data_IF_048885195241
#
_entry.id   IF_048885195241
#
_cell.length_a   1.000
_cell.length_b   1.000
_cell.length_c   1.000
_cell.angle_alpha   90.00
_cell.angle_beta   90.00
_cell.angle_gamma   90.00
#
_symmetry.space_group_name_H-M   'P 1'
#
loop_
_entity.id
_entity.type
_entity.pdbx_description
1 polymer ?
#
# COMPACT_ATOMS: atom_id res chain seq x y z
N UNK A 1 -4.81 3.58 -16.72
CA UNK A 1 -4.60 2.09 -15.66
C UNK A 1 -3.66 3.30 -14.25
N UNK A 2 -4.45 3.48 -13.33
CA UNK A 2 -3.74 4.55 -11.83
C UNK A 2 -3.43 3.33 -11.03
N UNK A 3 -1.91 3.38 -10.85
CA UNK A 3 -1.18 2.57 -10.43
C UNK A 3 -1.42 3.06 -8.32
N UNK A 4 -2.54 2.97 -7.72
CA UNK A 4 -2.52 3.95 -6.59
C UNK A 4 -1.23 3.13 -5.53
N UNK A 5 -0.54 2.24 -5.75
CA UNK A 5 0.21 2.36 -4.79
C UNK A 5 2.06 2.67 -5.01
N UNK A 6 2.29 3.45 -5.99
CA UNK A 6 3.48 4.26 -6.19
C UNK A 6 3.42 6.06 -6.68
N UNK A 7 3.42 6.75 -5.37
CA UNK A 7 3.54 8.10 -5.57
C UNK A 7 5.08 8.12 -4.51
N UNK A 8 5.80 8.30 -4.74
CA UNK A 8 7.40 9.02 -4.35
C UNK A 8 7.50 10.12 -5.04
N UNK A 9 7.34 11.42 -4.32
CA UNK A 9 7.86 12.81 -5.07
C UNK A 9 6.97 13.51 -4.68
N UNK A 10 6.27 13.67 -3.94
CA UNK A 10 5.19 15.00 -3.79
C UNK A 10 5.14 15.29 -2.31
N UNK A 11 5.79 16.51 -2.17
CA UNK A 11 5.63 17.10 -0.68
C UNK A 11 4.19 17.47 -0.41
N UNK A 12 3.66 17.54 0.87
CA UNK A 12 2.48 17.95 1.17
C UNK A 12 1.43 19.11 0.85
N UNK A 13 2.21 19.21 -0.28
CA UNK A 13 1.41 20.73 -0.82
C UNK A 13 1.21 20.05 -2.44
N UNK A 14 1.72 19.32 -2.85
CA UNK A 14 1.16 19.33 -4.42
C UNK A 14 0.72 17.92 -4.98
N UNK A 15 0.04 17.08 -4.09
CA UNK A 15 -1.13 16.18 -4.84
C UNK A 15 -2.19 17.37 -5.10
N UNK A 16 -2.46 18.38 -4.98
CA UNK A 16 -3.83 19.30 -5.02
C UNK A 16 -3.73 19.78 -6.77
N UNK A 17 -4.05 19.17 -8.17
CA UNK A 17 -4.86 19.37 -9.68
C UNK A 17 -5.05 18.63 -9.85
N UNK A 18 -5.89 17.62 -10.15
CA UNK A 18 -7.27 17.41 -11.09
C UNK A 18 -7.69 16.07 -10.64
N UNK A 19 -9.04 16.44 -9.91
CA UNK A 19 -10.13 15.74 -10.33
C UNK A 19 -11.22 16.42 -9.86
N UNK A 20 -11.95 17.67 -10.04
CA UNK A 20 -13.16 18.33 -10.24
C UNK A 20 -13.72 17.47 -11.34
N UNK A 21 -15.03 17.08 -11.00
CA UNK A 21 -15.77 16.19 -12.28
C UNK A 21 -17.01 15.07 -11.84
N UNK A 22 -17.01 15.17 -10.10
CA UNK A 22 -18.20 13.81 -10.05
C UNK A 22 -19.14 14.77 -8.55
N UNK A 23 -20.21 15.05 -9.39
CA UNK A 23 -21.13 15.50 -8.70
C UNK A 23 -22.01 14.17 -7.90
N UNK A 24 -22.45 13.87 -6.77
CA UNK A 24 -23.57 13.83 -6.06
C UNK A 24 -23.96 12.47 -6.48
N UNK A 25 -23.22 10.99 -5.48
CA UNK A 25 -23.98 10.07 -5.25
C UNK A 25 -24.85 10.11 -3.93
N UNK A 26 -26.04 9.40 -3.53
CA UNK A 26 -26.81 9.38 -3.12
C UNK A 26 -25.93 8.36 -1.46
N UNK A 27 -26.14 8.93 -0.34
CA UNK A 27 -25.58 8.63 1.13
C UNK A 27 -25.66 7.10 0.92
N UNK A 28 -25.16 6.21 0.12
CA UNK A 28 -24.56 4.98 0.95
C UNK A 28 -23.17 5.14 1.87
N UNK A 29 -23.84 4.72 3.11
CA UNK A 29 -23.37 4.90 4.34
C UNK A 29 -21.74 5.09 4.42
N UNK A 30 -21.41 6.09 4.29
CA UNK A 30 -19.75 5.62 4.26
C UNK A 30 -19.10 4.86 5.19
N UNK A 31 -18.88 3.60 4.60
CA UNK A 31 -18.11 2.30 5.38
C UNK A 31 -16.98 2.67 5.81
N UNK A 32 -16.69 2.95 6.42
CA UNK A 32 -15.17 3.04 6.86
C UNK A 32 -14.89 1.77 7.44
N UNK A 33 -13.81 1.05 6.37
CA UNK A 33 -13.29 -0.18 6.67
C UNK A 33 -12.92 -0.90 7.84
N UNK A 34 -11.87 0.06 8.09
CA UNK A 34 -11.18 -0.13 9.89
C UNK A 34 -12.16 0.96 10.75
N UNK A 35 -12.27 0.10 11.52
CA UNK A 35 -13.40 0.44 12.88
C UNK A 35 -12.51 1.02 13.92
N UNK A 36 -10.64 0.35 14.28
CA UNK A 36 -9.85 0.65 15.22
C UNK A 36 -8.46 0.96 14.63
N UNK A 37 -7.53 1.43 15.35
CA UNK A 37 -6.11 1.72 14.46
C UNK A 37 -5.39 2.04 15.50
N UNK A 38 -4.43 1.48 16.18
CA UNK A 38 -3.57 2.26 17.30
C UNK A 38 -2.58 3.33 16.98
N UNK A 39 -3.07 4.95 17.12
CA UNK A 39 -2.33 5.67 16.27
C UNK A 39 -1.40 6.27 17.42
N UNK A 40 -0.91 5.95 18.48
CA UNK A 40 0.05 5.92 19.63
C UNK A 40 1.25 6.58 18.89
N UNK A 41 1.94 7.79 19.12
CA UNK A 41 3.20 8.26 19.08
C UNK A 41 2.78 9.41 17.37
N UNK A 42 1.57 8.92 16.41
CA UNK A 42 0.92 9.71 15.36
C UNK A 42 0.80 11.35 15.58
N UNK A 43 0.87 12.02 14.69
CA UNK A 43 -0.23 13.01 15.14
C UNK A 43 -0.84 12.97 13.60
N UNK A 44 -2.20 13.37 13.58
CA UNK A 44 -2.77 13.25 12.27
C UNK A 44 -2.48 14.86 11.93
N UNK A 45 -2.51 14.92 10.27
CA UNK A 45 -1.94 16.24 9.44
C UNK A 45 -2.99 16.35 8.57
N UNK A 46 -3.60 15.56 7.88
CA UNK A 46 -5.29 15.37 6.95
C UNK A 46 -5.80 14.48 7.70
N UNK A 47 -7.08 14.38 7.34
CA UNK A 47 -7.99 13.25 7.09
C UNK A 47 -7.43 11.97 6.88
N UNK A 48 -7.21 11.03 7.48
CA UNK A 48 -6.85 9.46 7.10
C UNK A 48 -5.08 9.55 6.97
N UNK A 49 -4.36 10.60 7.27
CA UNK A 49 -2.74 10.67 7.22
C UNK A 49 -2.36 11.09 8.36
N UNK A 50 -1.41 10.18 8.98
CA UNK A 50 -0.69 10.76 10.43
C UNK A 50 0.80 10.70 10.15
N UNK A 51 1.53 11.24 10.98
CA UNK A 51 3.09 11.37 11.30
C UNK A 51 3.47 11.14 12.41
N UNK A 52 4.71 10.27 12.77
CA UNK A 52 5.52 10.43 14.02
C UNK A 52 6.27 11.32 14.28
N UNK A 53 7.48 11.68 15.16
CA UNK A 53 8.31 12.50 15.33
C UNK A 53 9.29 11.83 14.26
N UNK A 54 9.57 10.96 13.79
CA UNK A 54 10.89 10.68 13.06
C UNK A 54 11.04 10.75 11.77
N UNK A 55 9.34 11.50 10.88
CA UNK A 55 8.49 11.64 9.69
C UNK A 55 8.40 10.48 9.44
N UNK A 56 8.07 9.41 10.20
CA UNK A 56 7.37 8.26 9.31
C UNK A 56 5.44 8.58 8.84
N UNK A 57 5.41 8.39 8.11
CA UNK A 57 4.10 9.27 7.53
C UNK A 57 3.14 7.18 7.60
N UNK A 58 2.33 7.77 7.93
CA UNK A 58 0.99 6.46 8.43
C UNK A 58 -0.17 7.04 7.22
N UNK A 59 -0.65 6.48 6.14
CA UNK A 59 -1.78 6.53 5.54
C UNK A 59 -2.92 5.57 5.31
N UNK A 60 -4.16 5.14 6.04
CA UNK A 60 -5.48 4.66 5.32
C UNK A 60 -6.40 5.16 4.21
N UNK A 61 -6.20 4.14 3.48
CA UNK A 61 -6.69 4.58 1.98
C UNK A 61 -8.36 3.07 1.88
N UNK A 62 -9.11 3.69 1.27
CA UNK A 62 -10.56 3.12 0.85
C UNK A 62 -10.56 3.37 -0.56
N UNK A 63 -10.46 2.25 -1.78
CA UNK A 63 -10.86 2.27 -3.33
C UNK A 63 -12.25 1.64 -2.84
N UNK A 64 -13.15 2.26 -3.57
CA UNK A 64 -14.44 1.53 -3.65
C UNK A 64 -14.31 0.74 -5.32
N UNK A 65 -13.57 0.08 -5.53
CA UNK A 65 -12.96 -0.28 -7.08
C UNK A 65 -11.91 -1.94 -6.89
N UNK A 66 -12.35 -2.32 -8.08
CA UNK A 66 -11.86 -3.77 -8.26
C UNK A 66 -10.58 -3.91 -8.00
N UNK A 67 -9.65 -4.09 -6.76
CA UNK A 67 -8.60 -4.12 -6.63
C UNK A 67 -7.52 -4.56 -8.00
N UNK A 68 -6.25 -3.62 -8.04
CA UNK A 68 -5.42 -4.10 -9.22
C UNK A 68 -4.31 -4.82 -8.90
N UNK A 69 -4.91 -5.53 -8.21
CA UNK A 69 -3.36 -6.67 -8.08
C UNK A 69 -3.52 -7.69 -9.08
N UNK A 70 -1.97 -8.30 -9.63
CA UNK A 70 -2.25 -8.76 -10.78
C UNK A 70 -2.30 -10.27 -11.00
N UNK A 71 -2.81 -11.01 -9.55
CA UNK A 71 -3.09 -12.07 -9.06
C UNK A 71 -3.93 -12.60 -8.14
N UNK A 72 -4.32 -13.38 -7.69
CA UNK A 72 -4.52 -13.64 -6.53
C UNK A 72 -3.93 -13.98 -5.41
N UNK A 73 -4.27 -14.22 -3.97
CA UNK A 73 -3.54 -13.55 -3.03
C UNK A 73 -2.91 -15.55 -2.88
N UNK A 74 -3.33 -15.98 -3.30
CA UNK A 74 -3.39 -17.96 -2.60
C UNK A 74 -2.28 -18.21 -3.90
N UNK A 75 -1.89 -17.09 -4.64
CA UNK A 75 -0.89 -17.62 -5.67
C UNK A 75 0.75 -16.92 -5.88
N UNK A 76 1.19 -16.93 -4.25
CA UNK A 76 1.99 -16.10 -4.02
C UNK A 76 3.44 -15.55 -5.50
N UNK A 77 3.91 -16.58 -5.80
CA UNK A 77 4.90 -16.68 -6.51
C UNK A 77 4.39 -15.75 -8.12
N UNK A 78 3.14 -15.90 -8.71
CA UNK A 78 2.64 -14.73 -9.65
C UNK A 78 1.95 -13.22 -8.70
N UNK A 79 2.02 -13.47 -7.83
CA UNK A 79 1.46 -11.88 -7.09
C UNK A 79 2.78 -11.18 -7.31
N UNK A 80 3.76 -11.69 -6.70
CA UNK A 80 5.12 -11.41 -6.56
C UNK A 80 5.64 -10.60 -7.73
N UNK A 81 5.36 -12.03 -8.68
CA UNK A 81 6.18 -11.16 -10.17
C UNK A 81 5.41 -10.30 -10.93
N UNK A 82 4.33 -10.29 -10.89
CA UNK A 82 3.43 -9.02 -11.22
C UNK A 82 3.74 -7.73 -10.76
N UNK A 83 4.03 -7.79 -9.24
CA UNK A 83 4.27 -6.67 -8.48
C UNK A 83 5.62 -6.61 -8.35
N UNK A 84 6.43 -6.96 -8.95
CA UNK A 84 7.80 -6.77 -9.71
C UNK A 84 7.90 -6.12 -10.43
N UNK A 85 7.27 -6.70 -11.50
CA UNK A 85 7.32 -5.80 -12.71
C UNK A 85 5.98 -4.39 -12.70
N UNK A 86 5.02 -4.74 -12.09
CA UNK A 86 4.74 -3.14 -11.50
C UNK A 86 5.44 -2.09 -10.96
N UNK A 87 6.16 -2.34 -9.74
CA UNK A 87 7.11 -1.45 -9.05
C UNK A 87 8.53 -1.22 -9.77
N UNK A 88 8.94 -1.99 -10.81
CA UNK A 88 9.82 -1.66 -11.76
C UNK A 88 9.55 -0.83 -12.55
N UNK A 89 8.57 -0.68 -13.46
CA UNK A 89 7.98 0.15 -14.03
C UNK A 89 7.69 1.40 -13.63
N UNK A 90 7.51 1.78 -12.44
CA UNK A 90 7.67 2.72 -11.92
C UNK A 90 9.33 3.30 -10.99
N UNK A 91 10.37 2.99 -11.91
CA UNK A 91 11.57 2.86 -11.34
C UNK A 91 11.60 2.65 -9.55
N UNK A 92 11.07 1.68 -8.86
CA UNK A 92 11.13 1.29 -7.81
C UNK A 92 11.63 -0.11 -7.62
N UNK A 93 12.09 -0.92 -6.76
CA UNK A 93 12.63 -2.10 -6.31
C UNK A 93 11.48 -2.59 -5.51
N UNK A 94 10.88 -3.75 -5.80
CA UNK A 94 9.72 -4.54 -4.86
C UNK A 94 10.74 -5.46 -4.20
N UNK A 95 10.76 -5.19 -2.24
CA UNK A 95 11.19 -5.94 -1.33
C UNK A 95 10.87 -7.00 -1.25
N UNK A 96 9.69 -7.02 -1.01
CA UNK A 96 8.50 -8.13 -0.19
C UNK A 96 7.27 -7.96 -0.35
N UNK A 97 6.72 -8.98 -1.17
CA UNK A 97 5.49 -9.44 -1.29
C UNK A 97 4.63 -10.85 -0.63
N UNK A 98 4.21 -10.72 0.46
CA UNK A 98 3.89 -11.91 1.40
C UNK A 98 2.55 -11.77 1.68
N UNK A 99 1.57 -12.97 1.35
CA UNK A 99 0.36 -13.11 1.65
C UNK A 99 0.30 -13.39 3.02
N UNK A 100 -0.98 -12.68 3.57
CA UNK A 100 -0.84 -13.21 5.30
C UNK A 100 -2.54 -12.30 5.85
N UNK A 101 -2.75 -12.37 6.65
CA UNK A 101 -3.80 -11.84 7.09
C UNK A 101 -3.67 -10.23 8.13
N UNK A 102 -4.93 -9.50 8.43
CA UNK A 102 -5.21 -8.53 8.70
C UNK A 102 -6.42 -8.63 9.65
N UNK A 103 -6.46 -8.86 10.96
CA UNK A 103 -7.81 -8.88 11.58
C UNK A 103 -8.46 -10.45 11.16
N UNK A 104 -7.89 -11.16 10.57
CA UNK A 104 -8.74 -12.42 10.24
C UNK A 104 -9.00 -12.09 9.04
N UNK A 105 -8.93 -11.23 7.70
CA UNK A 105 -8.89 -11.10 6.98
C UNK A 105 -7.65 -11.18 5.69
N UNK A 106 -7.75 -11.84 4.92
CA UNK A 106 -6.95 -12.24 4.06
C UNK A 106 -6.13 -10.86 3.24
N UNK A 107 -5.06 -11.02 3.07
CA UNK A 107 -4.07 -9.73 2.81
C UNK A 107 -2.43 -9.93 1.98
N UNK A 108 -2.33 -8.66 1.80
CA UNK A 108 -0.61 -9.07 1.22
C UNK A 108 -0.34 -7.87 1.42
N UNK A 109 1.05 -8.10 2.36
CA UNK A 109 1.85 -7.26 2.52
C UNK A 109 2.86 -7.54 1.86
N UNK A 110 2.99 -5.64 1.33
CA UNK A 110 4.42 -5.45 0.81
C UNK A 110 5.22 -4.47 1.18
N UNK A 111 6.47 -4.66 0.94
CA UNK A 111 7.22 -3.66 0.89
C UNK A 111 8.11 -3.58 -0.47
N UNK A 112 8.36 -2.10 -0.34
CA UNK A 112 8.41 -1.58 -1.93
C UNK A 112 9.99 0.27 -1.50
N UNK A 113 11.05 -0.02 -2.28
CA UNK A 113 11.82 0.97 -2.24
C UNK A 113 11.74 1.91 -3.11
N UNK A 114 11.81 2.95 -3.78
CA UNK A 114 11.71 4.06 -4.30
C UNK A 114 12.67 5.24 -4.70
N UNK A 115 12.79 5.80 -5.86
CA UNK A 115 13.92 6.59 -5.91
C UNK A 115 12.99 8.16 -5.34
N UNK A 116 14.50 9.12 -4.63
CA UNK A 116 13.29 10.42 -4.11
C UNK A 116 13.28 11.26 -5.60
N UNK A 117 13.53 10.80 -6.73
CA UNK A 117 13.54 11.98 -7.99
C UNK A 117 14.37 12.61 -8.31
N UNK A 118 13.90 13.94 -7.67
CA UNK A 118 14.89 15.21 -7.84
C UNK A 118 15.84 15.30 -6.86
N UNK A 119 16.21 14.33 -5.92
CA UNK A 119 17.08 14.73 -5.27
C UNK A 119 17.97 12.74 -4.66
N UNK A 120 19.10 12.93 -4.46
CA UNK A 120 19.40 11.27 -4.31
C UNK A 120 18.69 10.91 -3.03
N UNK A 121 18.98 9.57 -3.36
CA UNK A 121 18.29 8.56 -1.92
C UNK A 121 17.47 7.96 -2.27
N UNK A 122 16.41 7.09 -1.46
CA UNK A 122 15.12 6.31 -1.72
C UNK A 122 14.23 6.44 -0.40
N UNK A 123 13.18 6.62 -0.54
CA UNK A 123 11.90 6.19 -0.16
C UNK A 123 11.30 4.54 0.12
N UNK A 124 11.44 4.07 1.22
CA UNK A 124 10.54 3.29 1.44
C UNK A 124 8.97 2.51 1.93
N UNK A 125 8.84 2.19 1.35
CA UNK A 125 6.80 2.52 1.58
C UNK A 125 6.64 1.03 2.26
N UNK A 126 5.65 0.29 2.69
CA UNK A 126 5.49 -0.52 3.39
C UNK A 126 3.97 -0.54 3.46
N UNK A 127 2.84 -1.45 3.46
CA UNK A 127 1.82 -1.30 2.99
C UNK A 127 1.24 -3.34 3.01
N UNK A 128 -0.36 -2.78 3.90
CA UNK A 128 -1.33 -4.10 4.02
C UNK A 128 -2.12 -3.79 3.01
N UNK A 129 -2.65 -4.76 2.15
CA UNK A 129 -3.21 -4.60 1.00
C UNK A 129 -4.89 -5.55 1.52
N UNK A 130 -5.66 -5.21 1.48
CA UNK A 130 -6.64 -6.01 1.94
C UNK A 130 -7.60 -6.18 1.34
N UNK A 131 -7.88 -6.83 0.21
CA UNK A 131 -8.39 -6.98 -1.24
C UNK A 131 -9.89 -7.61 -0.74
N UNK A 132 -11.17 -6.85 -1.47
CA UNK A 132 -12.16 -7.60 -1.41
C UNK A 132 -12.59 -7.69 -3.54
N UNK A 133 -13.89 -8.48 -3.31
CA UNK A 133 -14.10 -8.29 -5.00
C UNK A 133 -14.19 -7.35 -5.68
N UNK A 134 -15.19 -6.14 -5.14
CA UNK A 134 -15.14 -4.32 -5.48
C UNK A 134 -14.44 -3.68 -4.88
N UNK A 135 -13.60 -3.75 -3.53
CA UNK A 135 -13.36 -2.57 -3.47
C UNK A 135 -11.94 -3.34 -2.21
N UNK A 136 -10.77 -2.31 -2.03
CA UNK A 136 -9.71 -2.92 -1.14
C UNK A 136 -9.91 -1.59 -0.06
N UNK A 137 -9.06 -1.90 0.89
CA UNK A 137 -7.95 -0.98 2.02
C UNK A 137 -7.08 -0.98 2.26
N UNK A 138 -6.20 -0.24 2.48
CA UNK A 138 -4.39 -0.24 2.44
C UNK A 138 -4.39 0.36 3.64
N UNK A 139 -3.54 -0.21 4.20
CA UNK A 139 -3.01 0.50 5.87
C UNK A 139 -1.63 0.69 5.16
N UNK A 140 -1.24 2.07 5.17
CA UNK A 140 0.35 2.18 4.04
C UNK A 140 1.32 3.09 5.39
N UNK A 141 2.19 2.54 5.38
CA UNK A 141 3.52 3.28 5.89
C UNK A 141 4.62 3.55 5.28
N UNK A 142 5.05 5.07 5.13
CA UNK A 142 6.08 4.84 4.41
C UNK A 142 7.51 6.44 5.24
N UNK A 143 8.78 5.81 5.18
CA UNK A 143 9.93 6.89 5.45
C UNK A 143 10.87 7.00 4.23
N UNK A 144 11.47 8.15 3.99
CA UNK A 144 12.72 8.66 3.36
C UNK A 144 14.09 8.70 3.70
N UNK A 145 14.69 8.86 3.03
CA UNK A 145 15.98 8.81 3.45
C UNK A 145 16.08 10.34 3.44
N UNK A 146 17.13 11.09 5.14
CA UNK A 146 17.12 12.22 4.96
C UNK A 146 18.26 13.04 4.18
N UNK A 147 19.07 13.88 4.69
CA UNK A 147 20.39 14.53 4.53
C UNK A 147 21.44 13.52 3.93
N UNK A 148 21.02 12.43 4.68
CA UNK A 148 22.44 11.50 4.45
C UNK A 148 21.62 10.00 3.78
N UNK A 149 22.20 9.48 2.62
CA UNK A 149 21.42 8.76 2.06
C UNK A 149 22.59 7.56 2.06
N UNK A 150 22.13 6.27 1.45
CA UNK A 150 22.80 4.72 1.34
C UNK A 150 23.84 4.48 2.18
N UNK A 151 23.80 4.52 3.28
CA UNK A 151 24.52 4.30 4.78
C UNK A 151 24.59 2.95 4.94
N UNK A 152 23.24 2.85 4.94
CA UNK A 152 23.01 1.16 5.04
C UNK A 152 23.38 0.53 3.94
N UNK A 153 22.96 0.53 2.79
CA UNK A 153 23.79 0.08 1.28
C UNK A 153 25.28 0.13 1.85
N UNK A 154 26.11 1.59 1.77
CA UNK A 154 27.33 1.39 1.92
C UNK A 154 28.00 0.42 2.91
N UNK A 155 27.59 0.44 4.27
CA UNK A 155 28.23 0.01 5.28
C UNK A 155 27.85 -2.32 5.03
N UNK A 156 26.71 -2.39 4.39
CA UNK A 156 26.67 -3.50 4.00
C UNK A 156 27.41 -4.33 2.52
N UNK A 157 27.59 -3.41 1.50
CA UNK A 157 28.19 -3.67 0.51
C UNK A 157 29.65 -3.75 1.11
N UNK A 158 29.95 -2.93 1.85
CA UNK A 158 31.73 -2.92 2.57
C UNK A 158 32.06 -4.05 3.43
N UNK A 159 30.68 -4.96 4.00
CA UNK A 159 30.84 -5.95 4.76
C UNK A 159 30.89 -7.00 4.02
N UNK A 160 30.09 -7.44 3.11
CA UNK A 160 29.69 -8.34 2.53
C UNK A 160 30.56 -8.78 0.95
N UNK A 161 31.18 -7.62 0.50
CA UNK A 161 31.21 -7.72 -1.28
C UNK A 161 30.44 -7.50 -1.84
N UNK A 162 30.69 -6.33 -3.54
CA UNK A 162 30.17 -6.31 -4.38
C UNK A 162 29.44 -7.72 -5.31
N UNK A 163 30.40 -8.27 -5.09
CA UNK A 163 29.82 -9.66 -5.53
C UNK A 163 28.86 -10.53 -4.80
N UNK A 164 28.68 -10.02 -3.88
CA UNK A 164 27.96 -10.90 -3.08
C UNK A 164 26.66 -10.09 -2.92
N UNK A 165 26.70 -8.85 -2.94
CA UNK A 165 25.74 -7.52 -2.37
C UNK A 165 24.31 -7.36 -3.35
N UNK A 166 24.53 -7.36 -4.74
CA UNK A 166 23.78 -7.79 -5.60
C UNK A 166 22.69 -9.12 -5.37
N UNK A 167 21.32 -9.57 -5.60
CA UNK A 167 21.12 -10.74 -5.65
C UNK A 167 19.93 -10.73 -6.88
N UNK A 168 19.97 -11.94 -7.28
CA UNK A 168 18.59 -12.47 -8.13
C UNK A 168 17.52 -11.68 -7.11
N UNK A 169 16.08 -11.72 -8.26
CA UNK A 169 15.13 -10.92 -7.46
C UNK A 169 14.46 -12.37 -7.25
N UNK A 170 14.31 -12.77 -5.93
CA UNK A 170 13.36 -14.01 -5.29
C UNK A 170 11.69 -13.87 -6.21
N UNK A 171 11.26 -13.15 -7.36
CA UNK A 171 10.37 -13.21 -8.11
C UNK A 171 10.08 -12.89 -9.43
N UNK A 172 11.43 -12.86 -10.17
CA UNK A 172 11.95 -12.43 -11.02
C UNK A 172 13.23 -12.84 -11.51
N UNK A 173 12.58 -13.63 -13.12
CA UNK A 173 13.78 -14.04 -13.70
C UNK A 173 14.75 -13.05 -14.34
N UNK A 174 16.10 -12.76 -14.15
CA UNK A 174 16.81 -11.79 -14.17
C UNK A 174 16.54 -10.57 -13.93
N UNK A 175 16.74 -9.24 -14.35
CA UNK A 175 16.62 -7.90 -13.86
C UNK A 175 15.44 -7.08 -14.33
N UNK A 176 14.28 -6.94 -13.29
CA UNK A 176 12.98 -7.05 -13.41
C UNK A 176 13.33 -5.29 -13.97
N UNK A 177 14.22 -4.22 -14.13
CA UNK A 177 14.56 -3.31 -14.13
C UNK A 177 14.06 -2.13 -12.92
N UNK A 178 14.39 -0.83 -12.78
CA UNK A 178 14.32 0.03 -11.81
C UNK A 178 15.30 -0.25 -10.44
N UNK A 179 15.11 0.44 -9.74
CA UNK A 179 16.13 -0.01 -8.45
C UNK A 179 16.35 -1.72 -8.11
N UNK A 180 17.59 -2.29 -8.15
CA UNK A 180 17.85 -3.21 -7.50
C UNK A 180 17.80 -4.00 -6.32
N UNK A 181 17.23 -5.61 -6.56
CA UNK A 181 17.55 -5.80 -4.94
C UNK A 181 18.88 -6.18 -4.54
N UNK A 182 19.14 -6.36 -3.39
CA UNK A 182 20.19 -6.68 -2.91
C UNK A 182 19.62 -7.03 -1.40
N UNK A 183 21.23 -7.58 -0.83
CA UNK A 183 20.87 -7.99 0.57
C UNK A 183 20.86 -7.09 1.71
N UNK A 184 21.10 -5.73 1.32
CA UNK A 184 20.57 -4.64 2.07
C UNK A 184 19.64 -4.53 2.95
N UNK A 185 18.69 -5.44 1.96
CA UNK A 185 17.24 -5.13 1.83
C UNK A 185 16.84 -6.06 3.04
N UNK A 186 17.00 -7.26 3.55
CA UNK A 186 17.04 -7.90 4.98
C UNK A 186 16.83 -7.47 5.97
N UNK A 187 16.28 -8.10 6.75
CA UNK A 187 15.50 -7.84 7.74
C UNK A 187 16.89 -7.96 8.93
N UNK A 188 17.37 -8.69 8.62
CA UNK A 188 18.52 -9.37 9.87
C UNK A 188 19.75 -8.15 9.80
N UNK A 189 19.42 -6.99 8.74
CA UNK A 189 20.28 -5.96 9.09
C UNK A 189 19.57 -4.92 10.42
N UNK A 190 18.82 -4.29 10.05
CA UNK A 190 17.56 -3.83 11.08
C UNK A 190 18.22 -3.53 12.41
N UNK A 191 18.20 -4.25 13.24
CA UNK A 191 19.02 -4.11 14.55
C UNK A 191 20.21 -3.07 14.25
N UNK A 192 21.03 -2.67 13.28
CA UNK A 192 22.06 -2.20 12.94
C UNK A 192 21.66 -1.16 12.84
N UNK A 193 20.89 -0.78 12.01
CA UNK A 193 20.00 0.22 11.36
C UNK A 193 19.04 1.19 11.89
N UNK A 194 19.16 0.99 12.87
CA UNK A 194 17.96 1.45 13.62
C UNK A 194 16.61 2.52 12.95
N UNK A 195 17.59 3.42 12.53
CA UNK A 195 17.00 4.68 11.83
C UNK A 195 17.22 4.71 10.78
N UNK A 196 17.08 3.73 9.93
CA UNK A 196 16.95 3.56 8.16
C UNK A 196 15.89 3.46 8.30
N UNK A 197 15.30 4.45 7.33
CA UNK A 197 13.76 4.55 6.95
C UNK A 197 12.79 2.83 6.51
N UNK A 198 13.93 1.77 6.38
CA UNK A 198 13.28 0.57 5.60
C UNK A 198 12.78 -0.05 7.08
N UNK A 199 13.79 -0.18 8.28
CA UNK A 199 13.92 -0.47 9.69
C UNK A 199 12.90 0.39 10.16
N UNK A 200 12.10 1.37 10.27
CA UNK A 200 10.91 2.58 10.39
C UNK A 200 10.18 1.75 10.41
N UNK A 201 9.86 1.97 8.70
CA UNK A 201 8.39 0.98 8.25
C UNK A 201 8.18 -0.26 8.24
N UNK A 202 9.39 -1.22 8.83
CA UNK A 202 9.19 -2.64 9.48
C UNK A 202 8.75 -2.52 10.80
N UNK A 203 9.24 -1.17 11.27
CA UNK A 203 8.74 -1.73 12.84
C UNK A 203 7.08 -1.09 13.14
N UNK A 204 7.78 -0.15 12.30
CA UNK A 204 5.70 0.45 12.46
C UNK A 204 4.41 -0.32 12.18
N UNK A 205 4.77 -1.43 10.78
CA UNK A 205 3.83 -2.41 10.27
C UNK A 205 3.81 -3.01 11.24
N UNK A 206 4.78 -4.27 11.78
CA UNK A 206 4.71 -5.11 13.45
C UNK A 206 4.14 -4.38 14.47
N UNK A 207 4.24 -3.04 14.64
CA UNK A 207 3.77 -2.47 16.11
C UNK A 207 1.66 -2.09 15.51
N UNK A 208 1.67 -1.57 14.47
CA UNK A 208 -0.31 -1.20 13.96
C UNK A 208 -0.33 -2.25 13.26
N UNK A 209 -0.28 -3.54 12.84
CA UNK A 209 -1.10 -4.59 12.28
C UNK A 209 -1.77 -5.33 13.51
N UNK A 210 -0.81 -5.60 14.11
CA UNK A 210 -1.87 -6.38 15.46
C UNK A 210 -3.45 -5.29 15.99
N UNK A 211 -3.24 -3.96 15.64
CA UNK A 211 -4.19 -2.82 16.38
C UNK A 211 -5.40 -2.78 15.29
N UNK A 212 -5.32 -3.30 14.46
CA UNK A 212 -5.96 -3.07 13.16
C UNK A 212 -7.70 -3.87 13.51
N UNK A 213 -8.74 -3.22 13.36
CA UNK A 213 -9.62 -3.33 13.14
C UNK A 213 -10.43 -3.63 12.20
N UNK A 214 -11.16 -4.04 11.45
CA UNK A 214 -12.02 -4.19 10.35
C UNK A 214 -13.68 -3.72 10.54
N UNK A 215 -14.22 -3.47 10.34
CA UNK A 215 -15.70 -3.27 10.26
C UNK A 215 -16.27 -4.60 9.67
N UNK A 216 -17.16 -5.84 9.85
CA UNK A 216 -17.49 -6.56 10.17
C UNK A 216 -18.43 -6.38 8.37
N UNK A 217 -19.17 -5.74 8.34
CA UNK A 217 -19.67 -5.60 6.82
C UNK A 217 -18.50 -5.56 6.03
N UNK A 218 -16.94 -4.91 5.96
CA UNK A 218 -16.20 -4.99 5.31
C UNK A 218 -15.30 -6.54 5.49
N UNK A 219 -15.36 -7.57 6.06
CA UNK A 219 -14.99 -8.56 6.33
C UNK A 219 -15.91 -9.69 5.86
N UNK A 220 -17.68 -9.24 5.54
CA UNK A 220 -18.21 -10.49 4.86
C UNK A 220 -18.49 -9.47 3.43
N UNK A 221 -17.74 -8.98 3.11
CA UNK A 221 -17.85 -8.79 1.67
C UNK A 221 -17.11 -9.78 0.50
N UNK A 222 -17.85 -9.92 -0.21
CA UNK A 222 -16.92 -11.32 -0.92
C UNK A 222 -15.19 -11.22 -1.11
N UNK A 223 -14.40 -12.31 -0.94
CA UNK A 223 -13.01 -12.47 -1.71
C UNK A 223 -13.24 -11.95 -3.25
N UNK A 224 -12.01 -11.80 -3.09
CA UNK A 224 -11.01 -10.80 -4.45
C UNK A 224 -10.35 -12.11 -5.37
N UNK A 225 -10.87 -12.57 -6.13
CA UNK A 225 -10.59 -13.43 -6.92
C UNK A 225 -9.32 -13.74 -7.96
N UNK A 226 -8.92 -12.63 -7.92
CA UNK A 226 -7.69 -11.91 -9.21
C UNK A 226 -8.42 -11.30 -10.32
N UNK A 227 -7.48 -10.80 -10.87
CA UNK A 227 -7.70 -9.79 -12.21
C UNK A 227 -8.63 -10.89 -13.64
N UNK A 228 -9.23 -9.96 -13.59
CA UNK A 228 -10.18 -10.71 -14.75
C UNK A 228 -11.75 -11.55 -14.42
N UNK A 229 -11.34 -12.37 -13.07
CA UNK A 229 -12.59 -13.20 -12.39
C UNK A 229 -13.61 -12.33 -12.24
N UNK A 230 -14.66 -12.87 -12.98
CA UNK A 230 -16.17 -12.05 -12.35
C UNK A 230 -16.71 -12.27 -11.34
N UNK A 231 -16.63 -10.68 -10.83
CA UNK A 231 -16.46 -10.63 -9.33
C UNK A 231 -17.90 -10.83 -8.67
N UNK A 232 -18.36 -11.59 -7.71
CA UNK A 232 -19.69 -11.92 -7.68
C UNK A 232 -20.03 -10.24 -6.09
N UNK A 233 -20.18 -9.52 -7.50
CA UNK A 233 -20.88 -8.33 -6.46
C UNK A 233 -22.29 -8.38 -5.76
N UNK A 234 -22.45 -8.21 -4.49
CA UNK A 234 -23.83 -8.01 -4.04
C UNK A 234 -24.92 -7.64 -4.64
N UNK A 235 -25.92 -8.16 -4.97
CA UNK A 235 -26.68 -7.37 -5.95
C UNK A 235 -27.65 -6.78 -5.26
N UNK A 236 -27.19 -4.89 -5.44
CA UNK A 236 -28.19 -4.00 -4.43
C UNK A 236 -29.47 -3.95 -5.08
N UNK A 237 -30.36 -4.47 -3.90
CA UNK A 237 -32.04 -4.39 -4.27
C UNK A 237 -31.92 -3.01 -5.01
N UNK A 238 -32.71 -3.21 -6.28
CA UNK A 238 -33.03 -1.79 -7.18
C UNK A 238 -33.52 -0.85 -6.00
N UNK A 239 -33.46 0.54 -6.24
CA UNK A 239 -33.69 1.85 -5.51
C UNK A 239 -35.13 1.98 -5.81
N UNK A 240 -35.72 1.85 -4.26
CA UNK A 240 -37.41 1.58 -4.11
C UNK A 240 -37.63 3.03 -5.13
N UNK A 241 -38.38 3.51 -6.64
CA UNK A 241 -38.94 4.00 -6.64
C UNK A 241 -40.08 4.31 -6.09
N UNK A 242 -39.89 5.46 -5.12
CA UNK A 242 -40.96 6.26 -4.24
C UNK A 242 -41.43 7.13 -5.29
N UNK A 243 -42.86 6.87 -5.37
CA UNK A 243 -43.57 8.09 -5.29
C UNK A 243 -43.62 9.65 -5.14
N UNK A 244 -43.83 9.90 -6.58
CA UNK A 244 -44.35 11.58 -6.70
C UNK A 244 -44.74 10.95 -7.34
N UNK A 245 -46.46 11.06 -7.00
CA UNK A 245 -47.36 11.54 -8.10
C UNK A 245 -47.42 13.14 -7.75
N UNK A 246 -47.29 13.81 -8.95
CA UNK A 246 -47.40 15.36 -9.01
C UNK A 246 -48.93 15.50 -9.42
N UNK A 247 -49.66 16.02 -8.26
CA UNK A 247 -50.73 16.72 -7.94
C UNK A 247 -50.82 17.66 -9.55
N UNK A 248 -51.63 17.48 -10.24
CA UNK A 248 -52.00 18.94 -11.40
C UNK A 248 -52.84 19.74 -10.22
N UNK A 249 -52.20 20.47 -9.98
CA UNK A 249 -53.04 21.91 -10.07
C UNK A 249 -54.18 22.51 -11.37
N UNK A 250 -54.73 23.20 -11.60
CA UNK A 250 -55.93 24.16 -12.36
C UNK A 250 -55.04 24.42 -13.49
#
# INVERSE_FOLDING_TARGET
MHVYAIHAGAGPAAIFARAAGLRNLDPVIAMTPITSLDLTGFTEREPGVWTDEAGLVLSVHFFPLIPDLPAPLHEPQRLGAGLTQLVAGAGGGLIEAVPGSVDGVPAVRQLVKMPLGSRPGQAFLGSWTVPRAGSSTVVKVQAAEGATTGMREAVIMAQVGPAEYFRPHPYADGQPGGLPYHVGDHEQWDPRFPDHPLTLVRAALHRITPTITFDDRFKALPPFGGPGTPQSLPHLPPPRRGWFRRRKDA
#
